data_IF_972982044909
#
_entry.id   IF_972982044909
#
_cell.length_a   1.000
_cell.length_b   1.000
_cell.length_c   1.000
_cell.angle_alpha   90.00
_cell.angle_beta   90.00
_cell.angle_gamma   90.00
#
_symmetry.space_group_name_H-M   'P 1'
#
loop_
_entity.id
_entity.type
_entity.pdbx_description
1 polymer ?
#
# COMPACT_ATOMS: atom_id res chain seq x y z
N UNK A 1 8.41 -13.04 17.58
CA UNK A 1 8.45 -13.01 16.15
C UNK A 1 7.05 -13.05 15.07
N UNK A 2 6.80 -12.40 14.52
CA UNK A 2 5.10 -12.11 13.73
C UNK A 2 5.78 -13.19 12.31
N UNK A 3 4.54 -14.09 12.43
CA UNK A 3 4.41 -14.68 10.81
C UNK A 3 4.23 -13.57 9.95
N UNK A 4 4.81 -13.38 8.56
CA UNK A 4 4.58 -12.87 7.68
C UNK A 4 3.21 -13.51 7.13
N UNK A 5 2.47 -12.12 6.63
CA UNK A 5 0.96 -11.84 6.43
C UNK A 5 1.00 -12.54 5.03
N UNK A 6 -0.46 -13.41 4.76
CA UNK A 6 -0.61 -13.92 3.70
C UNK A 6 -0.06 -13.52 2.60
N UNK A 7 -0.76 -11.78 2.08
CA UNK A 7 -0.29 -11.05 1.44
C UNK A 7 1.11 -10.76 1.12
N UNK A 8 2.12 -10.74 2.21
CA UNK A 8 3.39 -10.65 2.25
C UNK A 8 4.42 -11.48 1.23
N UNK A 9 3.50 -12.98 1.40
CA UNK A 9 3.96 -14.64 1.50
C UNK A 9 3.66 -13.50 -0.36
N UNK A 10 1.96 -13.90 -0.77
CA UNK A 10 1.78 -13.94 -1.79
C UNK A 10 2.99 -12.78 -2.58
N UNK A 11 2.90 -11.41 -2.23
CA UNK A 11 4.16 -10.49 -3.13
C UNK A 11 5.45 -11.42 -3.11
N UNK A 12 6.38 -12.24 -2.01
CA UNK A 12 7.39 -12.75 -2.23
C UNK A 12 7.12 -13.88 -3.59
N UNK A 13 6.01 -14.74 -3.64
CA UNK A 13 6.51 -15.47 -4.25
C UNK A 13 5.74 -15.60 -6.27
N UNK A 14 5.16 -14.17 -6.05
CA UNK A 14 5.01 -13.55 -7.30
C UNK A 14 5.77 -12.52 -7.96
N UNK A 15 7.38 -12.56 -7.10
CA UNK A 15 8.71 -11.93 -7.46
C UNK A 15 9.10 -12.92 -7.99
N UNK A 16 9.31 -14.06 -7.27
CA UNK A 16 9.91 -15.02 -7.50
C UNK A 16 9.64 -15.98 -8.59
N UNK A 17 8.56 -15.96 -8.49
CA UNK A 17 7.47 -16.57 -10.13
C UNK A 17 8.15 -15.72 -11.49
N UNK A 18 8.68 -14.40 -11.13
CA UNK A 18 9.38 -13.47 -12.44
C UNK A 18 10.53 -13.86 -12.80
N UNK A 19 11.46 -14.22 -11.46
CA UNK A 19 12.19 -14.58 -11.78
C UNK A 19 12.83 -16.18 -12.65
N UNK A 20 11.33 -16.83 -12.87
CA UNK A 20 11.42 -18.01 -13.45
C UNK A 20 11.60 -19.53 -12.86
N UNK A 21 11.00 -19.45 -11.65
CA UNK A 21 10.84 -20.48 -10.27
C UNK A 21 9.58 -20.72 -11.01
N UNK A 22 9.34 -21.71 -10.24
CA UNK A 22 7.79 -23.02 -10.83
C UNK A 22 7.31 -22.40 -9.91
N UNK A 23 6.03 -21.86 -9.81
CA UNK A 23 4.89 -21.32 -8.72
C UNK A 23 4.52 -22.66 -7.67
N UNK A 24 4.98 -24.32 -7.63
CA UNK A 24 4.23 -25.29 -7.60
C UNK A 24 5.24 -25.13 -5.88
N UNK A 25 6.43 -25.01 -6.36
CA UNK A 25 7.98 -25.67 -5.37
C UNK A 25 7.66 -23.87 -4.38
N UNK A 26 6.82 -22.73 -4.96
CA UNK A 26 7.05 -21.66 -4.08
C UNK A 26 6.09 -21.60 -2.79
N UNK A 27 5.03 -22.25 -3.39
CA UNK A 27 3.42 -22.05 -2.62
C UNK A 27 3.93 -23.19 -1.73
N UNK A 28 4.57 -24.31 -2.04
CA UNK A 28 4.72 -25.51 -0.54
C UNK A 28 6.03 -24.82 0.65
N UNK A 29 6.68 -24.08 -0.52
CA UNK A 29 7.91 -23.48 0.69
C UNK A 29 7.49 -22.51 1.90
N UNK A 30 6.49 -21.57 0.84
CA UNK A 30 5.92 -20.73 1.95
C UNK A 30 4.58 -21.28 2.99
N UNK A 31 4.03 -22.45 2.56
CA UNK A 31 2.75 -23.26 3.32
C UNK A 31 1.99 -22.03 2.57
N UNK A 32 1.36 -21.71 1.35
CA UNK A 32 0.39 -20.72 1.05
C UNK A 32 -0.26 -21.74 -0.17
N UNK A 33 -1.52 -21.74 0.46
CA UNK A 33 -2.71 -22.04 -0.66
C UNK A 33 -3.00 -21.31 -2.35
N UNK A 34 -3.16 -22.16 -3.17
CA UNK A 34 -2.95 -21.77 -4.60
C UNK A 34 -4.11 -20.60 -4.57
N UNK A 35 -5.33 -20.89 -3.91
CA UNK A 35 -6.58 -20.10 -3.79
C UNK A 35 -6.44 -18.92 -3.32
N UNK A 36 -5.73 -19.04 -1.94
CA UNK A 36 -4.79 -17.66 -1.46
C UNK A 36 -3.65 -16.80 -2.07
N UNK A 37 -2.64 -17.41 -2.51
CA UNK A 37 -2.34 -16.96 -4.20
C UNK A 37 -3.15 -16.19 -5.10
N UNK A 38 -3.94 -16.83 -5.56
CA UNK A 38 -5.17 -16.24 -6.95
C UNK A 38 -5.33 -14.87 -5.92
N UNK A 39 -6.27 -14.94 -5.02
CA UNK A 39 -6.56 -13.86 -4.20
C UNK A 39 -5.97 -13.09 -4.40
N UNK A 40 -4.91 -12.71 -3.00
CA UNK A 40 -4.39 -11.80 -2.89
C UNK A 40 -3.39 -11.55 -4.36
N UNK A 41 -3.08 -11.86 -5.26
CA UNK A 41 -2.61 -10.79 -5.91
C UNK A 41 -3.99 -10.52 -7.17
N UNK A 42 -4.94 -10.94 -7.08
CA UNK A 42 -6.13 -10.31 -7.64
C UNK A 42 -6.94 -8.99 -6.88
N UNK A 43 -6.36 -9.08 -5.17
CA UNK A 43 -6.53 -8.09 -4.40
C UNK A 43 -5.98 -6.75 -4.77
N UNK A 44 -6.92 -6.00 -5.15
CA UNK A 44 -6.99 -4.11 -5.79
C UNK A 44 -6.98 -3.67 -4.53
N UNK A 45 -5.90 -3.26 -3.77
CA UNK A 45 -6.60 -2.29 -2.23
C UNK A 45 -7.11 -1.16 -3.43
N UNK A 46 -8.40 -1.24 -3.19
CA UNK A 46 -9.20 -0.28 -3.50
C UNK A 46 -9.37 1.21 -2.92
N UNK A 47 -8.99 0.88 -1.59
CA UNK A 47 -9.03 2.12 -0.16
C UNK A 47 -7.50 2.83 -0.78
N UNK A 48 -6.99 2.21 -1.21
CA UNK A 48 -5.48 2.45 -1.23
C UNK A 48 -5.30 3.54 -2.28
N UNK A 49 -6.27 2.65 -3.71
CA UNK A 49 -5.78 3.68 -4.44
C UNK A 49 -6.99 4.68 -4.52
N UNK A 50 -8.30 4.70 -3.80
CA UNK A 50 -8.81 6.24 -3.74
C UNK A 50 -7.90 7.21 -2.82
N UNK A 51 -7.01 6.37 -1.97
CA UNK A 51 -6.27 7.37 -0.85
C UNK A 51 -4.79 7.42 -2.01
N UNK A 52 -4.39 6.98 -2.76
CA UNK A 52 -3.16 7.55 -3.69
C UNK A 52 -2.75 9.14 -4.14
N UNK A 53 -3.75 9.35 -4.47
CA UNK A 53 -4.04 11.35 -4.33
C UNK A 53 -3.72 11.90 -3.66
N UNK A 54 -4.73 11.62 -2.21
CA UNK A 54 -4.66 11.96 -1.48
C UNK A 54 -3.23 12.12 -0.58
N UNK A 55 -2.41 11.15 -0.73
CA UNK A 55 -1.36 10.57 0.10
C UNK A 55 -0.69 11.16 -0.63
N UNK A 56 0.09 11.09 -2.00
CA UNK A 56 0.54 11.92 -2.60
C UNK A 56 0.75 13.48 -2.67
N UNK A 57 -0.39 13.66 -2.53
CA UNK A 57 -0.40 15.38 -2.28
C UNK A 57 0.06 15.87 -0.67
N UNK A 58 -0.50 14.70 0.47
CA UNK A 58 0.02 14.77 1.62
C UNK A 58 1.56 14.96 2.20
N UNK A 59 2.15 13.94 1.39
CA UNK A 59 3.34 13.96 1.27
C UNK A 59 3.94 15.13 -0.01
N UNK A 60 3.73 15.64 -0.69
CA UNK A 60 4.24 17.23 -1.27
C UNK A 60 4.08 18.28 -0.21
N UNK A 61 3.08 18.15 0.62
CA UNK A 61 3.07 19.50 1.38
C UNK A 61 3.84 18.96 2.35
N UNK A 62 4.26 17.84 2.70
CA UNK A 62 5.55 17.72 3.91
C UNK A 62 6.52 18.10 3.61
N UNK A 63 6.68 17.64 1.96
CA UNK A 63 8.15 18.00 1.70
C UNK A 63 8.51 19.37 1.17
N UNK A 64 7.38 20.18 0.59
CA UNK A 64 7.37 22.00 0.52
C UNK A 64 8.06 22.35 1.80
N UNK A 65 7.28 22.31 2.67
CA UNK A 65 7.45 22.70 4.16
C UNK A 65 8.63 22.15 4.99
N UNK A 66 9.48 21.47 4.23
CA UNK A 66 10.85 20.78 4.73
C UNK A 66 10.18 19.94 6.50
N UNK A 67 9.27 18.87 5.98
CA UNK A 67 8.48 18.33 7.45
C UNK A 67 8.28 19.45 8.69
N UNK A 68 8.14 20.34 7.88
CA UNK A 68 7.68 21.62 9.45
C UNK A 68 6.41 21.31 9.77
N UNK A 69 5.26 21.19 9.02
CA UNK A 69 3.81 21.27 9.08
C UNK A 69 3.87 19.87 9.53
N UNK A 70 3.04 19.71 10.16
CA UNK A 70 2.04 18.45 11.34
C UNK A 70 0.99 18.64 10.58
N UNK A 71 -0.07 17.86 11.09
CA UNK A 71 -1.45 17.08 10.47
C UNK A 71 -2.26 18.35 10.23
N UNK A 72 -2.63 19.23 11.18
CA UNK A 72 -3.34 20.43 11.34
C UNK A 72 -2.71 21.24 10.21
N UNK A 73 -1.85 21.45 9.97
CA UNK A 73 -1.34 22.72 8.80
C UNK A 73 -1.05 21.70 7.45
N UNK A 74 -0.90 20.89 7.62
CA UNK A 74 -1.11 19.80 6.08
C UNK A 74 -2.96 19.77 5.73
N UNK A 75 -3.44 19.60 6.68
CA UNK A 75 -5.08 19.47 6.52
C UNK A 75 -5.65 21.44 6.15
N UNK A 76 -4.85 22.29 6.70
CA UNK A 76 -5.38 23.30 6.33
C UNK A 76 -4.95 23.79 4.86
N UNK A 77 -3.51 23.30 4.27
CA UNK A 77 -2.99 23.66 3.11
C UNK A 77 -3.68 22.73 1.80
N UNK A 78 -4.29 21.11 2.27
CA UNK A 78 -5.19 20.67 1.47
C UNK A 78 -6.95 21.52 1.25
N UNK A 79 -7.21 21.92 2.00
CA UNK A 79 -8.46 23.03 2.57
C UNK A 79 -7.77 24.03 1.28
N UNK A 80 -6.75 24.64 1.16
CA UNK A 80 -6.35 25.60 0.59
C UNK A 80 -6.13 25.77 -0.76
N UNK A 81 -5.75 24.08 -1.42
CA UNK A 81 -5.84 23.53 -2.89
C UNK A 81 -7.05 23.40 -3.21
N UNK A 82 -8.35 23.49 -2.78
CA UNK A 82 -9.32 22.85 -3.15
C UNK A 82 -9.83 21.27 -2.36
N UNK A 83 -9.01 20.68 -1.63
CA UNK A 83 -9.54 19.61 -1.36
C UNK A 83 -10.62 19.51 -0.63
N UNK A 84 -11.86 18.47 -0.53
CA UNK A 84 -12.68 18.01 0.35
C UNK A 84 -12.56 16.99 1.47
N UNK A 85 -11.66 17.14 1.97
CA UNK A 85 -10.92 15.99 2.93
C UNK A 85 -11.48 15.92 4.39
N UNK A 86 -11.77 15.14 5.05
CA UNK A 86 -12.11 15.34 6.80
C UNK A 86 -10.70 15.11 7.22
N UNK A 87 -10.47 16.14 8.01
CA UNK A 87 -9.44 16.16 8.96
C UNK A 87 -8.99 14.85 9.49
N UNK A 88 -9.53 13.70 10.11
CA UNK A 88 -9.41 12.53 9.90
C UNK A 88 -8.85 11.31 9.21
N UNK A 89 -8.86 12.17 7.85
CA UNK A 89 -8.40 11.26 6.45
C UNK A 89 -6.80 12.02 5.98
N UNK A 90 -6.62 12.85 6.65
CA UNK A 90 -4.99 13.52 6.82
C UNK A 90 -3.96 12.89 7.96
#
# INVERSE_FOLDING_TARGET
MGCATQGEKAAIVRELRKEGYELKYLLDAMRLARSTYYFEIRKTDKVDLRNKELKDEIAAIFQQNKGRYGVRRVFQELVNRGYQVNHKRV
#
